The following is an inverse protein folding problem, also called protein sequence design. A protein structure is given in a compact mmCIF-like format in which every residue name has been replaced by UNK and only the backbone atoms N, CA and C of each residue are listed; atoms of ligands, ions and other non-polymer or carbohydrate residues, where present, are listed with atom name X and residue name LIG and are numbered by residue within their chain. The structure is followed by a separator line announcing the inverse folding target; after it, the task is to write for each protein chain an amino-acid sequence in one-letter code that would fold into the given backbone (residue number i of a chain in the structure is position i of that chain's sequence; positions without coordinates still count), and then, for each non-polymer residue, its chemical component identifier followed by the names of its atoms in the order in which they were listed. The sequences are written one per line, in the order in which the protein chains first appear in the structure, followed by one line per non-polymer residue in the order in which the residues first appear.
data_IF_787217114969
#
_entry.id   IF_787217114969
#
_cell.length_a   1.000
_cell.length_b   1.000
_cell.length_c   1.000
_cell.angle_alpha   90.00
_cell.angle_beta   90.00
_cell.angle_gamma   90.00
#
_symmetry.space_group_name_H-M   'P 1'
#
loop_
_entity.id
_entity.type
_entity.pdbx_description
1 polymer ?
#
# COMPACT_ATOMS: atom_id res chain seq x y z
N UNK A 1 -28.59 -20.97 56.10
CA UNK A 1 -27.57 -20.08 57.13
C UNK A 1 -27.29 -18.45 56.71
N UNK A 2 -28.30 -18.22 57.75
CA UNK A 2 -28.27 -16.66 58.33
C UNK A 2 -27.38 -15.58 57.00
N UNK A 3 -27.89 -14.21 57.23
CA UNK A 3 -27.58 -13.14 57.32
C UNK A 3 -26.53 -12.55 56.86
N UNK A 4 -26.33 -11.27 56.40
CA UNK A 4 -27.30 -9.95 55.98
C UNK A 4 -26.20 -9.10 55.49
N UNK A 5 -27.08 -8.43 54.65
CA UNK A 5 -27.06 -6.86 54.06
C UNK A 5 -26.49 -5.79 54.78
N UNK A 6 -25.95 -4.90 54.09
CA UNK A 6 -25.75 -3.30 54.83
C UNK A 6 -25.59 -2.67 53.27
N UNK A 7 -25.93 -1.38 53.30
CA UNK A 7 -26.14 -0.31 52.27
C UNK A 7 -25.60 0.97 52.43
N UNK A 8 -25.37 1.85 51.44
CA UNK A 8 -25.55 3.13 51.04
C UNK A 8 -24.30 3.89 51.09
N UNK A 9 -24.82 5.33 50.38
CA UNK A 9 -23.40 6.53 50.59
C UNK A 9 -23.07 7.39 49.36
N UNK A 10 -24.62 7.52 48.49
CA UNK A 10 -24.41 8.97 47.39
C UNK A 10 -23.99 10.45 48.57
N UNK A 11 -23.68 11.28 47.85
CA UNK A 11 -23.38 12.68 48.10
C UNK A 11 -23.22 13.50 47.68
N UNK A 12 -24.33 14.41 47.18
CA UNK A 12 -24.39 16.28 46.32
C UNK A 12 -24.60 16.96 46.90
N UNK A 13 -23.96 18.28 47.09
CA UNK A 13 -24.19 19.64 47.59
C UNK A 13 -23.05 20.59 47.29
N UNK A 14 -23.25 21.56 46.24
CA UNK A 14 -23.73 22.72 46.28
C UNK A 14 -23.22 23.80 46.78
N UNK A 15 -23.19 25.30 45.88
CA UNK A 15 -22.55 26.54 46.31
C UNK A 15 -22.80 27.44 46.98
N UNK A 16 -21.97 28.43 47.43
CA UNK A 16 -22.17 29.06 48.43
C UNK A 16 -21.43 30.82 47.37
N UNK A 17 -21.93 31.81 47.23
CA UNK A 17 -21.68 33.23 46.60
C UNK A 17 -21.46 34.14 48.22
N UNK A 18 -20.37 35.29 47.15
CA UNK A 18 -20.36 36.35 47.83
C UNK A 18 -19.72 37.36 47.10
N UNK A 19 -20.23 38.21 47.18
CA UNK A 19 -19.90 39.80 46.65
C UNK A 19 -18.78 40.53 46.98
N UNK A 20 -17.94 41.31 45.94
CA UNK A 20 -16.79 42.09 46.83
C UNK A 20 -16.46 42.99 45.68
N UNK A 21 -16.83 44.26 45.46
CA UNK A 21 -16.54 45.37 44.54
C UNK A 21 -15.56 45.98 44.81
N UNK A 22 -13.86 46.18 43.98
CA UNK A 22 -13.19 47.73 43.48
C UNK A 22 -11.68 47.22 42.93
N UNK A 23 -11.94 48.47 41.88
CA UNK A 23 -10.50 49.12 41.73
C UNK A 23 -9.78 48.22 40.76
N UNK A 24 -10.00 48.79 39.36
CA UNK A 24 -9.16 48.71 38.26
C UNK A 24 -7.78 48.83 38.02
N UNK A 25 -6.61 48.28 38.75
CA UNK A 25 -5.40 48.47 38.10
C UNK A 25 -4.82 47.31 36.87
N UNK A 26 -4.99 47.97 35.60
CA UNK A 26 -4.59 47.05 34.16
C UNK A 26 -3.20 47.09 34.06
N UNK A 27 -2.71 45.82 34.19
CA UNK A 27 -0.94 45.42 34.42
C UNK A 27 -0.50 46.45 33.13
N UNK A 28 0.72 46.34 33.40
CA UNK A 28 1.13 47.30 32.25
C UNK A 28 1.77 46.66 30.81
N UNK A 29 1.67 44.88 31.55
CA UNK A 29 2.17 44.03 30.65
C UNK A 29 1.40 43.73 29.30
N UNK A 30 -0.26 43.63 29.72
CA UNK A 30 -1.28 43.45 28.93
C UNK A 30 -1.22 44.81 27.69
N UNK A 31 -1.04 45.90 28.48
CA UNK A 31 -1.22 46.90 27.39
C UNK A 31 -0.20 47.15 26.15
N UNK A 32 1.18 46.32 26.43
CA UNK A 32 2.28 46.69 25.30
C UNK A 32 1.88 45.49 24.45
N UNK A 33 1.29 44.26 24.63
CA UNK A 33 0.51 43.06 23.99
C UNK A 33 -0.31 43.26 23.16
N UNK A 34 -1.16 44.40 23.46
CA UNK A 34 -2.38 45.07 22.55
C UNK A 34 -1.64 46.05 21.76
N UNK A 35 -0.52 46.79 21.95
CA UNK A 35 -0.01 47.87 21.00
C UNK A 35 0.59 46.93 19.89
N UNK A 36 1.41 45.80 20.08
CA UNK A 36 1.99 44.83 19.65
C UNK A 36 1.49 44.55 18.41
N UNK A 37 0.08 44.46 18.61
CA UNK A 37 -0.93 43.38 18.11
C UNK A 37 -1.57 44.30 16.89
N UNK A 38 -1.64 46.04 17.68
CA UNK A 38 -2.27 46.70 16.57
C UNK A 38 -1.12 47.18 15.53
N UNK A 39 -0.33 46.69 15.87
CA UNK A 39 1.25 47.35 14.48
C UNK A 39 1.55 46.18 14.11
N UNK A 40 1.22 45.17 14.16
CA UNK A 40 1.06 43.71 13.22
C UNK A 40 0.02 43.75 12.29
N UNK A 41 -1.46 43.97 12.43
CA UNK A 41 -2.58 44.78 11.80
C UNK A 41 -2.79 45.71 11.18
N UNK A 42 -1.95 46.61 11.20
CA UNK A 42 -0.88 47.96 10.72
C UNK A 42 -0.53 47.55 9.21
N UNK A 43 0.91 47.00 9.91
CA UNK A 43 1.91 46.34 8.54
C UNK A 43 1.14 45.26 7.70
N UNK A 44 0.14 44.35 8.31
CA UNK A 44 -0.55 43.58 7.49
C UNK A 44 -1.14 44.22 6.48
N UNK A 45 -1.78 45.74 6.75
CA UNK A 45 -2.47 46.42 5.86
C UNK A 45 -1.61 46.97 4.40
N UNK A 46 -0.48 47.90 5.00
CA UNK A 46 0.17 48.23 3.75
C UNK A 46 1.41 47.30 2.99
N UNK A 47 1.25 46.22 3.29
CA UNK A 47 2.53 45.30 2.45
C UNK A 47 1.25 44.88 1.70
N UNK A 48 0.11 45.12 1.37
CA UNK A 48 -0.61 44.36 -0.01
C UNK A 48 -0.94 45.57 -1.29
N UNK A 49 0.38 46.44 -1.08
CA UNK A 49 0.31 47.43 -2.09
C UNK A 49 1.14 47.31 -3.36
N UNK A 50 1.40 45.72 -3.45
CA UNK A 50 2.45 44.70 -4.12
C UNK A 50 1.51 45.30 -5.77
N UNK A 51 2.17 45.97 -6.78
CA UNK A 51 1.79 46.17 -8.02
C UNK A 51 1.20 44.70 -8.72
N UNK A 52 0.08 44.49 -8.44
CA UNK A 52 -0.79 43.39 -9.36
C UNK A 52 -0.21 43.72 -10.63
N UNK A 53 0.33 42.61 -11.38
CA UNK A 53 0.37 42.84 -12.96
C UNK A 53 -0.74 42.55 -13.52
N UNK A 54 -0.59 43.97 -14.40
CA UNK A 54 -1.94 43.54 -15.42
C UNK A 54 -2.75 42.20 -15.33
N UNK A 55 -3.93 41.78 -14.30
CA UNK A 55 -4.17 40.79 -14.97
C UNK A 55 -5.10 40.71 -16.28
N UNK A 56 -4.39 39.59 -17.45
CA UNK A 56 -5.24 39.35 -18.91
C UNK A 56 -6.44 39.07 -18.44
N UNK A 57 -7.13 39.89 -19.24
CA UNK A 57 -8.81 40.36 -19.25
C UNK A 57 -9.28 38.80 -18.69
N UNK A 58 -10.29 39.36 -17.73
CA UNK A 58 -10.90 37.96 -16.71
C UNK A 58 -12.07 38.02 -17.79
N UNK A 59 -12.30 38.41 -19.17
CA UNK A 59 -13.35 38.15 -20.00
C UNK A 59 -13.60 36.65 -21.06
N UNK A 60 -14.60 35.97 -20.63
CA UNK A 60 -14.67 34.74 -22.26
C UNK A 60 -14.26 34.92 -22.92
N UNK A 61 -13.28 34.37 -23.79
CA UNK A 61 -12.66 34.58 -25.05
C UNK A 61 -13.61 34.54 -26.24
N UNK A 62 -14.96 33.47 -26.00
CA UNK A 62 -15.31 33.37 -26.51
C UNK A 62 -16.52 34.59 -27.20
N UNK A 63 -17.28 34.97 -25.96
CA UNK A 63 -17.99 36.08 -26.30
C UNK A 63 -17.46 37.27 -25.97
N UNK A 64 -16.38 37.68 -25.25
CA UNK A 64 -15.60 38.53 -25.06
C UNK A 64 -16.95 39.49 -24.40
N UNK A 65 -18.08 39.65 -23.53
CA UNK A 65 -18.77 39.96 -22.42
C UNK A 65 -18.97 39.70 -21.43
N UNK A 66 -18.85 38.52 -20.77
CA UNK A 66 -18.72 38.14 -19.55
C UNK A 66 -17.54 37.46 -18.71
N UNK A 67 -17.33 37.58 -17.94
CA UNK A 67 -16.12 37.05 -16.77
C UNK A 67 -15.92 35.31 -17.56
N UNK A 68 -14.68 34.93 -17.90
CA UNK A 68 -14.76 33.20 -18.26
C UNK A 68 -15.09 32.65 -16.39
N UNK A 69 -16.21 31.63 -16.77
CA UNK A 69 -16.75 31.18 -15.66
C UNK A 69 -15.86 29.62 -15.56
N UNK A 70 -15.52 29.06 -16.35
CA UNK A 70 -14.48 27.77 -16.06
C UNK A 70 -13.15 27.67 -17.26
N UNK A 71 -12.19 27.57 -16.23
CA UNK A 71 -10.94 27.64 -17.51
C UNK A 71 -10.71 25.56 -17.56
N UNK A 72 -11.07 25.54 -18.43
CA UNK A 72 -10.86 23.43 -19.09
C UNK A 72 -9.67 23.07 -18.80
N UNK A 73 -9.60 21.84 -17.79
CA UNK A 73 -8.72 21.10 -17.27
C UNK A 73 -7.88 20.16 -18.66
N UNK A 74 -8.12 19.90 -19.72
CA UNK A 74 -7.77 19.46 -20.61
C UNK A 74 -7.60 20.21 -21.62
N UNK A 75 -7.12 21.58 -22.09
CA UNK A 75 -7.01 22.37 -23.20
C UNK A 75 -7.76 24.00 -22.72
N UNK A 76 -6.80 25.09 -23.60
CA UNK A 76 -8.12 26.71 -23.47
C UNK A 76 -8.92 26.51 -24.37
N UNK A 77 -9.61 25.52 -25.27
CA UNK A 77 -10.45 25.49 -26.33
C UNK A 77 -11.37 24.65 -26.45
N UNK A 78 -12.24 24.94 -26.11
CA UNK A 78 -13.40 24.22 -25.88
C UNK A 78 -14.31 23.82 -26.80
N UNK A 79 -14.51 25.04 -27.47
CA UNK A 79 -15.40 25.07 -28.96
C UNK A 79 -14.76 24.73 -30.04
N UNK A 80 -13.68 24.76 -30.61
CA UNK A 80 -12.95 24.14 -31.77
C UNK A 80 -12.37 22.95 -32.01
N UNK A 81 -12.05 22.49 -30.44
CA UNK A 81 -11.40 21.05 -31.18
C UNK A 81 -12.17 20.17 -30.64
N UNK A 82 -13.88 19.63 -30.66
CA UNK A 82 -14.39 19.04 -30.00
C UNK A 82 -14.00 18.01 -28.67
N UNK A 83 -13.43 19.51 -27.31
CA UNK A 83 -12.71 18.77 -26.36
C UNK A 83 -13.95 18.02 -25.12
N UNK A 84 -13.40 17.45 -24.72
CA UNK A 84 -14.24 16.49 -23.66
C UNK A 84 -14.16 17.25 -22.42
N UNK A 85 -13.26 17.97 -22.62
CA UNK A 85 -13.16 18.73 -21.32
C UNK A 85 -12.47 17.65 -20.17
N UNK A 86 -12.12 16.33 -20.49
CA UNK A 86 -11.36 15.63 -19.36
C UNK A 86 -10.28 15.50 -19.27
N UNK A 87 -9.02 15.94 -18.75
CA UNK A 87 -7.50 15.77 -18.23
C UNK A 87 -7.37 14.54 -18.62
N UNK A 88 -6.47 13.97 -19.87
CA UNK A 88 -6.46 12.81 -20.33
C UNK A 88 -5.19 12.10 -19.53
N UNK A 89 -5.22 11.74 -17.96
CA UNK A 89 -4.16 12.07 -17.30
C UNK A 89 -3.01 10.84 -17.55
N UNK A 90 -3.16 9.76 -18.55
CA UNK A 90 -2.46 8.64 -19.04
C UNK A 90 -2.15 8.12 -20.47
N UNK A 91 -1.89 9.38 -20.99
CA UNK A 91 -2.22 9.26 -22.48
C UNK A 91 -0.91 9.09 -23.01
N UNK A 92 0.07 8.20 -23.96
CA UNK A 92 0.81 8.24 -24.40
C UNK A 92 1.49 9.34 -25.52
N UNK A 93 2.76 9.74 -24.76
CA UNK A 93 3.38 11.19 -25.02
C UNK A 93 4.46 10.79 -26.07
N UNK A 94 4.82 11.22 -27.41
CA UNK A 94 6.03 9.93 -28.00
C UNK A 94 6.96 11.31 -27.50
N UNK A 95 8.32 11.15 -27.43
CA UNK A 95 9.61 11.82 -26.32
C UNK A 95 9.85 13.00 -27.26
N UNK A 96 9.94 13.06 -28.59
CA UNK A 96 9.97 14.66 -29.36
C UNK A 96 9.00 15.61 -28.86
N UNK A 97 7.58 15.00 -28.28
CA UNK A 97 6.70 16.03 -28.01
C UNK A 97 6.40 16.25 -26.31
N UNK A 98 7.43 15.67 -25.59
CA UNK A 98 7.32 15.53 -23.86
C UNK A 98 7.77 16.63 -23.40
N UNK A 99 6.94 17.25 -22.93
CA UNK A 99 7.54 19.10 -21.81
C UNK A 99 7.43 18.94 -20.74
N UNK A 100 8.00 19.59 -20.22
CA UNK A 100 7.86 19.65 -18.83
C UNK A 100 6.65 19.56 -18.11
N UNK A 101 5.54 20.34 -18.60
CA UNK A 101 4.60 20.46 -18.13
C UNK A 101 3.67 18.73 -17.92
N UNK A 102 3.97 18.04 -19.05
CA UNK A 102 3.72 16.86 -18.62
C UNK A 102 4.77 16.12 -18.13
N UNK A 103 5.47 16.54 -17.36
CA UNK A 103 6.19 16.04 -15.66
C UNK A 103 5.65 16.37 -14.39
N UNK A 104 4.81 17.54 -14.57
CA UNK A 104 4.24 17.96 -13.74
C UNK A 104 3.09 17.13 -13.58
N UNK A 105 2.24 16.81 -14.97
CA UNK A 105 1.02 16.37 -15.24
C UNK A 105 1.43 14.76 -14.73
N UNK A 106 2.32 13.58 -14.64
CA UNK A 106 2.71 12.61 -14.62
C UNK A 106 3.15 12.65 -12.53
N UNK A 107 3.91 13.37 -12.25
CA UNK A 107 3.95 13.35 -11.04
C UNK A 107 3.01 14.07 -10.43
N UNK A 108 1.94 14.68 -10.28
CA UNK A 108 0.73 14.84 -9.71
C UNK A 108 -0.45 13.82 -9.81
N UNK A 109 -0.65 12.83 -11.00
CA UNK A 109 -1.01 11.77 -10.85
C UNK A 109 -0.33 10.85 -10.36
N UNK A 110 0.81 10.57 -9.90
CA UNK A 110 1.46 9.75 -9.13
C UNK A 110 1.66 9.91 -7.76
N UNK A 111 1.20 11.13 -7.77
CA UNK A 111 0.87 11.53 -6.32
C UNK A 111 -0.40 11.00 -5.91
N UNK A 112 -1.27 11.53 -6.89
CA UNK A 112 -2.75 11.06 -6.83
C UNK A 112 -3.15 9.65 -6.59
N UNK A 113 -2.16 8.75 -7.15
CA UNK A 113 -2.14 7.19 -6.77
C UNK A 113 -1.69 6.69 -5.74
N UNK A 114 -0.86 7.36 -5.13
CA UNK A 114 -0.14 7.16 -3.85
C UNK A 114 -0.65 7.41 -2.75
N UNK A 115 -1.92 9.10 -2.71
CA UNK A 115 -3.16 9.39 -1.70
C UNK A 115 -3.85 8.13 -1.87
N UNK A 116 -4.47 8.04 -3.04
CA UNK A 116 -5.21 6.95 -3.13
C UNK A 116 -4.74 5.64 -2.16
N UNK A 117 -3.64 5.28 -2.25
CA UNK A 117 -3.16 3.72 -1.95
C UNK A 117 -3.63 3.70 -0.35
N UNK A 118 -3.01 5.01 -0.31
CA UNK A 118 -2.73 5.08 1.70
C UNK A 118 -4.03 5.23 2.16
N UNK A 119 -5.56 5.74 1.38
CA UNK A 119 -6.37 5.98 1.99
C UNK A 119 -7.32 4.45 1.73
N UNK A 120 -6.93 3.21 1.02
CA UNK A 120 -7.35 2.10 1.28
C UNK A 120 -6.54 1.35 1.98
N UNK A 121 -5.73 1.56 2.95
CA UNK A 121 -5.10 0.91 3.61
C UNK A 121 -5.60 -0.17 4.80
N UNK A 122 -6.62 0.19 5.55
CA UNK A 122 -7.53 -0.77 5.91
C UNK A 122 -9.05 -0.79 5.99
N UNK A 123 -9.71 0.13 6.19
CA UNK A 123 -11.25 0.55 6.09
C UNK A 123 -11.91 -0.07 5.04
N UNK A 124 -11.37 -0.50 4.07
CA UNK A 124 -12.13 -1.36 2.94
C UNK A 124 -11.73 -2.70 2.88
N UNK A 125 -10.96 -3.37 3.21
CA UNK A 125 -10.80 -4.65 3.09
C UNK A 125 -11.93 -5.67 3.13
N UNK A 126 -12.51 -6.49 2.35
CA UNK A 126 -13.67 -7.52 3.16
C UNK A 126 -13.77 -8.49 4.21
N UNK A 127 -14.30 -8.65 4.93
CA UNK A 127 -14.08 -9.09 6.38
C UNK A 127 -12.87 -10.68 6.33
N UNK A 128 -13.93 -11.36 4.96
CA UNK A 128 -13.44 -12.76 4.67
C UNK A 128 -11.79 -12.83 4.21
N UNK A 129 -11.42 -11.34 4.01
CA UNK A 129 -9.69 -11.10 3.73
C UNK A 129 -8.88 -10.76 4.73
N UNK A 130 -9.63 -9.80 5.87
CA UNK A 130 -9.31 -9.48 7.54
C UNK A 130 -9.03 -11.04 7.81
N UNK A 131 -10.31 -12.14 8.17
CA UNK A 131 -10.24 -13.31 8.31
C UNK A 131 -8.67 -14.29 7.97
N UNK A 132 -8.67 -14.05 6.99
CA UNK A 132 -7.53 -14.66 5.82
C UNK A 132 -5.82 -14.33 6.51
N UNK A 133 -5.98 -12.97 6.60
CA UNK A 133 -4.80 -12.92 7.34
C UNK A 133 -4.36 -12.98 8.66
N UNK A 134 -5.74 -12.64 9.65
CA UNK A 134 -5.57 -13.42 10.88
C UNK A 134 -5.07 -15.01 11.04
N UNK A 135 -5.81 -15.76 10.31
CA UNK A 135 -5.52 -17.19 10.04
C UNK A 135 -4.25 -17.53 9.73
N UNK A 136 -3.14 -17.17 8.61
CA UNK A 136 -2.01 -16.76 8.32
C UNK A 136 -1.37 -16.44 9.51
N UNK A 137 -1.29 -15.35 10.05
CA UNK A 137 -0.86 -14.71 11.19
C UNK A 137 -0.07 -15.84 12.56
N UNK A 138 -1.88 -16.71 12.79
CA UNK A 138 -1.79 -17.40 13.89
C UNK A 138 -0.80 -18.71 13.46
N UNK A 139 -0.78 -19.00 12.41
CA UNK A 139 0.66 -20.08 11.60
C UNK A 139 2.17 -19.19 11.79
N UNK A 140 2.32 -18.14 12.29
CA UNK A 140 3.68 -17.67 11.65
C UNK A 140 3.65 -17.07 10.52
N UNK A 141 2.77 -17.18 9.52
CA UNK A 141 2.88 -16.59 8.29
C UNK A 141 2.54 -14.75 7.56
N UNK A 142 3.00 -13.95 6.91
CA UNK A 142 2.76 -12.67 7.12
C UNK A 142 2.36 -12.43 5.83
N UNK A 143 0.86 -12.63 5.41
CA UNK A 143 0.04 -11.85 4.47
C UNK A 143 0.28 -10.73 4.13
N UNK A 144 0.52 -10.09 2.95
CA UNK A 144 0.57 -8.70 2.57
C UNK A 144 -0.78 -9.00 1.32
N UNK A 145 -1.65 -8.15 1.52
CA UNK A 145 -2.66 -7.73 0.46
C UNK A 145 -2.04 -6.82 -0.46
N UNK A 146 -2.95 -6.75 -1.66
CA UNK A 146 -2.49 -6.16 -2.62
C UNK A 146 -4.04 -5.29 -2.97
N UNK A 147 -3.63 -4.11 -3.40
CA UNK A 147 -5.36 -3.48 -3.75
C UNK A 147 -6.27 -4.43 -4.29
N UNK A 148 -7.62 -4.14 -4.39
CA UNK A 148 -8.14 -4.73 -5.04
C UNK A 148 -8.19 -4.72 -6.52
N UNK A 149 -7.73 -3.68 -7.03
CA UNK A 149 -7.42 -3.19 -9.00
C UNK A 149 -6.54 -4.37 -9.38
N UNK A 150 -5.72 -4.32 -8.55
CA UNK A 150 -4.08 -5.03 -9.07
C UNK A 150 -4.80 -6.70 -10.03
N UNK A 151 -3.75 -6.84 -10.68
CA UNK A 151 -3.59 -8.30 -11.62
C UNK A 151 -3.79 -9.47 -10.25
N UNK A 152 -2.53 -9.62 -9.71
CA UNK A 152 -2.55 -10.30 -8.79
C UNK A 152 -3.39 -10.90 -8.11
N UNK A 153 -3.93 -9.34 -7.44
CA UNK A 153 -4.89 -9.35 -6.20
C UNK A 153 -7.05 -10.30 -7.43
N UNK A 154 -6.86 -10.26 -8.59
CA UNK A 154 -7.79 -10.16 -9.03
C UNK A 154 -8.02 -11.72 -9.20
N UNK A 155 -6.57 -12.36 -9.66
CA UNK A 155 -6.40 -13.39 -9.85
C UNK A 155 -6.27 -14.80 -8.92
N UNK A 156 -5.95 -13.78 -7.44
CA UNK A 156 -5.80 -14.94 -6.25
C UNK A 156 -7.30 -15.49 -5.93
N UNK A 157 -6.65 -16.90 -5.83
CA UNK A 157 -7.63 -18.04 -5.48
C UNK A 157 -7.06 -18.20 -3.64
N UNK A 158 -5.95 -18.08 -3.23
CA UNK A 158 -5.89 -18.13 -1.91
C UNK A 158 -7.50 -17.80 -1.07
N UNK A 159 -7.48 -19.41 0.00
CA UNK A 159 -8.49 -18.80 0.82
C UNK A 159 -8.51 -19.45 2.18
N UNK A 160 -9.07 -19.21 3.78
CA UNK A 160 -9.16 -19.95 4.82
C UNK A 160 -11.01 -20.09 4.73
N UNK A 161 -11.24 -21.69 4.52
CA UNK A 161 -12.21 -22.65 4.84
C UNK A 161 -12.63 -22.82 6.57
N UNK A 162 -13.28 -22.17 6.77
CA UNK A 162 -13.58 -21.72 8.28
C UNK A 162 -14.38 -23.50 8.53
N UNK A 163 -15.06 -23.91 7.78
CA UNK A 163 -15.70 -24.84 8.26
C UNK A 163 -14.83 -26.84 8.66
N UNK A 164 -13.12 -25.91 7.84
CA UNK A 164 -12.20 -27.55 8.27
C UNK A 164 -11.28 -26.73 8.99
N UNK A 165 -11.72 -25.44 9.33
CA UNK A 165 -9.99 -25.33 9.79
C UNK A 165 -8.49 -25.03 9.38
N UNK A 166 -9.11 -25.11 7.97
CA UNK A 166 -7.99 -25.11 6.76
C UNK A 166 -7.40 -24.21 5.95
N UNK A 167 -6.30 -23.58 6.06
CA UNK A 167 -5.65 -23.00 4.75
C UNK A 167 -5.75 -24.08 3.36
N UNK A 168 -6.33 -22.91 2.37
CA UNK A 168 -6.22 -23.47 0.54
C UNK A 168 -5.34 -22.70 0.37
N UNK A 169 -4.46 -22.68 -0.64
CA UNK A 169 -3.12 -21.67 -1.02
C UNK A 169 -3.14 -21.72 -2.42
N UNK A 170 -3.62 -20.73 -3.42
CA UNK A 170 -2.97 -20.48 -4.75
C UNK A 170 -1.60 -20.94 -4.39
N UNK A 171 -0.91 -21.15 -6.05
CA UNK A 171 1.00 -21.27 -5.70
C UNK A 171 0.89 -21.17 -7.09
N UNK A 172 1.77 -19.98 -7.64
CA UNK A 172 2.70 -19.88 -8.60
C UNK A 172 3.81 -21.06 -8.55
N UNK A 173 3.90 -21.68 -9.68
CA UNK A 173 4.91 -22.33 -9.87
C UNK A 173 5.67 -21.86 -11.38
N UNK A 174 7.50 -21.37 -11.19
CA UNK A 174 7.77 -20.95 -12.32
C UNK A 174 9.06 -22.05 -12.69
N UNK A 175 9.27 -22.85 -13.27
CA UNK A 175 10.18 -23.66 -14.04
C UNK A 175 11.42 -23.00 -14.76
N UNK A 176 12.15 -22.83 -14.17
CA UNK A 176 13.21 -21.43 -14.57
C UNK A 176 13.73 -21.74 -15.98
N UNK A 177 14.60 -23.27 -16.01
CA UNK A 177 14.98 -23.31 -17.09
C UNK A 177 14.59 -23.11 -18.37
N UNK A 178 13.21 -23.43 -17.97
CA UNK A 178 12.21 -23.32 -19.70
C UNK A 178 11.17 -22.13 -19.51
N UNK A 179 11.30 -21.34 -18.65
CA UNK A 179 10.73 -20.33 -18.30
C UNK A 179 8.97 -20.59 -18.51
N UNK A 180 8.73 -21.64 -17.84
CA UNK A 180 6.91 -22.04 -18.09
C UNK A 180 6.23 -21.49 -16.28
N UNK A 181 5.53 -21.19 -16.66
CA UNK A 181 4.60 -20.99 -15.22
C UNK A 181 3.48 -21.27 -15.45
N UNK A 182 2.91 -22.41 -13.75
CA UNK A 182 2.27 -23.14 -13.84
C UNK A 182 1.41 -22.93 -12.45
N UNK A 183 -0.03 -23.18 -12.23
CA UNK A 183 -0.48 -22.45 -11.05
C UNK A 183 -1.42 -23.68 -10.25
N UNK A 184 -1.15 -23.84 -9.06
CA UNK A 184 -2.56 -24.68 -8.24
C UNK A 184 -3.11 -23.76 -7.35
N UNK A 185 -4.56 -23.85 -7.88
CA UNK A 185 -4.95 -22.89 -7.35
C UNK A 185 -5.54 -23.09 -5.69
N UNK A 186 -5.70 -24.82 -5.24
CA UNK A 186 -6.41 -24.51 -3.97
C UNK A 186 -5.37 -26.05 -3.51
N UNK A 187 -4.04 -25.50 -3.22
CA UNK A 187 -2.72 -26.78 -2.32
C UNK A 187 -3.25 -26.45 -0.96
N UNK A 188 -3.44 -27.71 -0.71
CA UNK A 188 -4.20 -27.63 0.96
C UNK A 188 -2.27 -27.23 1.66
N UNK A 189 -2.40 -27.03 3.11
CA UNK A 189 -1.40 -26.49 3.77
C UNK A 189 -0.65 -27.53 4.69
N UNK A 190 -1.08 -28.60 4.66
CA UNK A 190 -0.78 -29.87 5.01
C UNK A 190 0.14 -30.67 4.32
N UNK A 191 -0.18 -30.54 3.17
CA UNK A 191 0.51 -31.43 1.63
C UNK A 191 1.92 -30.76 1.82
N UNK A 192 2.81 -31.73 1.37
CA UNK A 192 4.45 -32.28 1.74
C UNK A 192 4.52 -31.04 0.19
N UNK A 193 5.61 -30.67 0.41
CA UNK A 193 5.78 -29.92 -1.04
C UNK A 193 6.15 -30.36 -2.43
N UNK A 194 6.99 -31.80 -1.60
CA UNK A 194 7.38 -32.43 -3.07
C UNK A 194 5.87 -33.46 -3.62
N UNK A 195 4.83 -33.65 -2.82
CA UNK A 195 3.90 -34.18 -3.29
C UNK A 195 2.95 -32.74 -4.03
N UNK A 196 3.21 -31.80 -4.08
CA UNK A 196 2.62 -30.82 -4.94
C UNK A 196 3.47 -30.39 -6.13
N UNK A 197 4.48 -30.23 -5.68
CA UNK A 197 5.09 -30.42 -7.48
C UNK A 197 5.17 -31.48 -8.16
N UNK A 198 4.91 -32.62 -7.76
CA UNK A 198 4.46 -33.95 -8.51
C UNK A 198 3.03 -33.65 -9.25
N UNK A 199 1.98 -33.57 -8.07
CA UNK A 199 1.22 -32.96 -8.90
C UNK A 199 1.47 -32.01 -10.40
N UNK A 200 1.93 -31.04 -10.20
CA UNK A 200 2.68 -30.01 -11.97
C UNK A 200 3.03 -31.41 -12.84
N UNK A 201 3.50 -32.20 -12.73
CA UNK A 201 4.20 -33.27 -13.62
C UNK A 201 2.89 -34.46 -14.18
N UNK A 202 1.77 -34.36 -13.44
CA UNK A 202 0.72 -35.32 -13.72
C UNK A 202 0.05 -34.54 -15.32
N UNK A 203 -0.10 -33.24 -15.47
CA UNK A 203 -0.58 -32.28 -16.66
C UNK A 203 -0.03 -32.34 -17.63
N UNK A 204 -0.10 -33.77 -18.60
CA UNK A 204 -0.47 -33.69 -19.73
C UNK A 204 0.38 -32.53 -20.67
N UNK A 205 -0.56 -31.73 -20.51
CA UNK A 205 -0.34 -30.63 -21.62
C UNK A 205 1.04 -29.95 -21.42
N UNK A 206 1.24 -30.05 -20.01
CA UNK A 206 3.12 -28.91 -20.02
C UNK A 206 3.93 -29.76 -19.54
N UNK A 207 3.75 -31.71 -19.42
CA UNK A 207 4.53 -32.81 -18.82
C UNK A 207 5.90 -32.68 -20.22
N UNK A 208 5.52 -32.47 -21.59
CA UNK A 208 6.59 -32.45 -22.68
C UNK A 208 7.74 -31.04 -22.39
N UNK A 209 7.08 -30.35 -21.92
CA UNK A 209 7.73 -28.81 -21.52
C UNK A 209 9.29 -29.89 -20.21
N UNK A 210 8.13 -29.85 -19.04
CA UNK A 210 9.07 -30.36 -17.66
C UNK A 210 9.33 -31.66 -17.92
N UNK A 211 10.24 -32.51 -19.12
CA UNK A 211 11.17 -33.42 -19.63
C UNK A 211 12.16 -33.41 -18.86
N UNK A 212 12.74 -32.27 -18.79
CA UNK A 212 14.43 -32.59 -18.11
C UNK A 212 13.95 -32.51 -16.54
N UNK A 213 12.88 -31.62 -15.83
CA UNK A 213 12.51 -32.08 -14.14
C UNK A 213 12.39 -33.19 -13.93
N UNK A 214 11.56 -34.01 -14.91
CA UNK A 214 10.61 -35.25 -14.55
C UNK A 214 11.50 -36.63 -14.80
N UNK A 215 13.01 -36.25 -15.63
CA UNK A 215 14.23 -36.95 -15.61
C UNK A 215 14.68 -37.22 -14.66
N UNK A 216 15.03 -36.61 -13.52
CA UNK A 216 15.89 -36.38 -12.18
C UNK A 216 14.90 -35.46 -11.27
N UNK A 217 14.06 -35.87 -10.21
CA UNK A 217 13.54 -35.52 -9.41
C UNK A 217 14.02 -35.29 -8.17
N UNK A 218 15.13 -36.06 -8.15
CA UNK A 218 16.08 -35.87 -6.60
C UNK A 218 16.92 -34.60 -6.85
N UNK A 219 17.17 -34.05 -8.40
CA UNK A 219 18.26 -33.36 -8.66
C UNK A 219 16.84 -31.52 -8.06
N UNK A 220 15.83 -32.17 -7.58
CA UNK A 220 15.16 -30.32 -7.85
C UNK A 220 15.31 -29.92 -6.34
N UNK A 221 15.32 -28.89 -6.86
CA UNK A 221 15.25 -27.73 -5.33
C UNK A 221 14.09 -26.73 -5.67
N UNK A 222 13.38 -26.30 -4.99
CA UNK A 222 12.57 -25.42 -4.68
C UNK A 222 12.87 -23.83 -3.58
N UNK A 223 12.69 -23.07 -4.35
CA UNK A 223 13.22 -21.65 -3.74
C UNK A 223 11.82 -20.69 -4.15
N UNK A 224 11.93 -20.03 -2.92
CA UNK A 224 11.19 -18.32 -2.60
C UNK A 224 11.74 -17.20 -2.92
N UNK A 225 11.57 -16.29 -3.49
CA UNK A 225 12.34 -15.03 -3.49
C UNK A 225 11.72 -14.32 -2.11
N UNK A 226 12.35 -13.98 -1.31
CA UNK A 226 12.22 -12.66 -0.29
C UNK A 226 11.77 -12.02 -0.31
N UNK A 227 10.65 -10.95 0.17
CA UNK A 227 10.05 -10.26 -0.19
C UNK A 227 10.66 -8.89 0.92
N UNK A 228 10.18 -7.35 0.70
CA UNK A 228 10.62 -6.27 1.05
C UNK A 228 12.73 -6.29 1.19
N UNK A 229 12.74 -6.52 0.27
CA UNK A 229 14.70 -6.62 0.52
C UNK A 229 15.10 -6.00 -1.19
N UNK A 230 16.36 -5.32 -0.48
CA UNK A 230 16.32 -4.58 -2.06
C UNK A 230 17.68 -5.44 -2.33
N UNK A 231 18.21 -6.62 -1.69
CA UNK A 231 18.64 -7.77 -2.73
C UNK A 231 18.22 -8.99 -2.79
N UNK A 232 18.21 -9.49 -3.99
CA UNK A 232 17.30 -10.65 -4.58
C UNK A 232 18.20 -12.13 -3.67
N UNK A 233 17.69 -12.24 -2.48
CA UNK A 233 17.67 -13.00 -1.81
C UNK A 233 16.27 -14.42 -1.68
N UNK A 234 17.03 -15.72 -1.29
CA UNK A 234 16.16 -16.93 -1.57
C UNK A 234 15.60 -17.65 -0.68
N UNK A 235 14.79 -18.43 -0.16
CA UNK A 235 14.64 -19.09 0.74
C UNK A 235 14.76 -20.41 0.17
N UNK A 236 15.63 -21.59 0.24
CA UNK A 236 15.36 -22.91 0.19
C UNK A 236 14.99 -23.59 0.72
N UNK A 237 13.45 -24.30 0.22
CA UNK A 237 12.71 -25.25 0.83
C UNK A 237 13.25 -27.00 0.98
N UNK A 238 12.98 -27.17 1.95
CA UNK A 238 12.98 -28.96 2.11
C UNK A 238 11.47 -29.11 1.76
N UNK A 239 11.45 -30.48 0.57
CA UNK A 239 10.75 -30.87 -0.21
C UNK A 239 9.50 -31.34 1.07
N UNK A 240 10.37 -31.90 1.99
CA UNK A 240 9.86 -33.11 2.93
C UNK A 240 8.67 -32.33 3.58
N UNK A 241 9.31 -30.92 3.62
CA UNK A 241 8.31 -30.07 4.80
C UNK A 241 6.66 -30.11 3.86
N UNK A 242 5.73 -29.48 4.92
CA UNK A 242 4.34 -29.10 4.26
C UNK A 242 4.39 -27.63 4.05
N UNK A 243 3.62 -27.58 3.38
CA UNK A 243 3.54 -25.95 2.45
C UNK A 243 3.28 -25.19 4.07
N UNK A 244 2.79 -25.50 5.19
CA UNK A 244 2.53 -24.54 6.41
C UNK A 244 4.00 -24.02 6.88
N UNK A 245 4.82 -25.36 6.91
CA UNK A 245 6.38 -25.16 7.18
C UNK A 245 7.22 -24.52 6.74
N UNK A 246 6.83 -24.97 5.23
CA UNK A 246 7.85 -24.00 4.20
C UNK A 246 7.74 -22.35 4.62
N UNK A 247 6.17 -22.40 4.55
CA UNK A 247 6.00 -20.99 4.38
C UNK A 247 5.85 -19.94 6.07
N UNK A 248 6.28 -20.56 6.86
CA UNK A 248 6.12 -20.34 8.36
C UNK A 248 7.66 -18.78 8.42
N UNK A 249 7.32 -17.94 9.50
CA UNK A 249 7.71 -16.60 9.56
C UNK A 249 7.98 -15.95 8.20
N UNK A 250 7.41 -16.49 7.04
CA UNK A 250 8.26 -15.70 5.68
C UNK A 250 6.79 -14.45 5.16
N UNK A 251 7.38 -13.60 4.34
CA UNK A 251 6.55 -12.86 4.20
C UNK A 251 5.98 -13.15 2.80
N UNK A 252 4.73 -12.90 2.22
CA UNK A 252 3.57 -13.72 1.00
C UNK A 252 3.00 -12.40 1.05
N UNK A 253 3.11 -11.96 -0.79
CA UNK A 253 2.34 -11.04 -1.13
C UNK A 253 1.49 -12.45 -2.04
N UNK A 254 0.14 -11.54 -1.39
CA UNK A 254 -1.08 -13.09 -1.94
C UNK A 254 -0.93 -14.21 -1.97
N UNK A 255 -0.22 -14.55 -2.96
CA UNK A 255 0.14 -16.12 -2.66
C UNK A 255 1.66 -16.96 -3.06
N UNK A 256 2.01 -17.70 -2.62
CA UNK A 256 3.57 -17.90 -2.96
C UNK A 256 3.85 -18.08 -4.32
N UNK A 257 4.94 -17.63 -4.68
CA UNK A 257 6.10 -17.72 -5.77
C UNK A 257 6.76 -18.70 -5.77
N UNK A 258 7.07 -19.90 -6.11
CA UNK A 258 7.76 -20.91 -6.03
C UNK A 258 8.61 -20.87 -7.09
N UNK A 259 10.39 -21.27 -7.18
CA UNK A 259 10.90 -21.40 -8.31
C UNK A 259 11.59 -22.98 -8.31
N UNK A 260 11.22 -23.92 -9.46
CA UNK A 260 11.82 -24.77 -9.71
C UNK A 260 13.13 -25.02 -10.64
N UNK A 261 14.18 -25.19 -10.04
CA UNK A 261 15.45 -25.19 -10.08
C UNK A 261 15.90 -26.59 -10.32
N UNK A 262 17.36 -26.64 -11.06
CA UNK A 262 18.20 -27.93 -10.90
C UNK A 262 19.13 -27.43 -9.45
N UNK A 263 19.35 -28.74 -9.66
CA UNK A 263 20.32 -28.66 -8.05
C UNK A 263 21.66 -27.61 -8.50
N UNK A 264 22.15 -28.19 -9.42
CA UNK A 264 23.52 -27.46 -10.48
C UNK A 264 23.53 -25.94 -10.75
N UNK A 265 22.00 -25.28 -10.52
CA UNK A 265 21.98 -23.45 -11.13
C UNK A 265 21.64 -23.23 -9.23
N UNK A 266 21.83 -23.82 -8.24
CA UNK A 266 22.06 -23.27 -6.89
C UNK A 266 22.86 -22.23 -6.34
N UNK A 267 24.06 -22.42 -7.29
CA UNK A 267 24.59 -21.57 -6.80
C UNK A 267 24.49 -19.54 -7.51
N UNK A 268 23.62 -20.08 -8.60
CA UNK A 268 23.22 -18.62 -9.28
C UNK A 268 22.02 -17.88 -8.31
N UNK A 269 21.78 -18.23 -7.28
CA UNK A 269 21.27 -18.38 -6.31
C UNK A 269 21.72 -17.44 -4.73
N UNK A 270 21.66 -16.45 -4.59
CA UNK A 270 21.80 -15.82 -3.19
C UNK A 270 20.97 -16.19 -1.80
N UNK A 271 21.26 -17.54 -0.88
CA UNK A 271 20.47 -18.19 -0.37
C UNK A 271 21.02 -17.52 1.17
N UNK A 272 19.66 -17.56 1.88
CA UNK A 272 19.60 -16.95 3.18
C UNK A 272 20.25 -18.10 4.04
N UNK A 273 21.51 -17.80 5.08
CA UNK A 273 21.93 -18.74 5.92
C UNK A 273 21.53 -18.48 7.08
N UNK A 274 20.67 -18.96 7.86
CA UNK A 274 19.77 -18.56 9.44
C UNK A 274 18.76 -18.35 9.96
N UNK A 275 18.60 -18.33 11.27
CA UNK A 275 17.30 -18.19 11.75
C UNK A 275 16.61 -16.58 11.16
N UNK A 276 15.67 -17.22 10.97
CA UNK A 276 14.73 -15.89 10.29
C UNK A 276 14.39 -14.67 11.03
N UNK A 277 15.63 -13.46 11.00
CA UNK A 277 14.93 -12.19 11.44
C UNK A 277 13.62 -11.53 10.63
N UNK A 278 12.89 -11.24 11.68
CA UNK A 278 11.80 -10.08 11.30
C UNK A 278 11.86 -9.42 10.77
N UNK A 279 12.00 -9.02 9.33
CA UNK A 279 12.03 -7.66 8.91
C UNK A 279 11.22 -6.83 8.89
N UNK A 280 11.57 -5.34 9.77
CA UNK A 280 10.63 -4.41 9.71
C UNK A 280 10.65 -3.93 8.33
N UNK A 281 9.47 -3.05 8.39
CA UNK A 281 9.07 -2.71 6.81
C UNK A 281 9.90 -1.26 6.64
N UNK A 282 10.67 -1.66 5.94
CA UNK A 282 11.34 -0.45 5.31
C UNK A 282 10.74 0.98 5.06
N UNK A 283 11.41 1.94 6.85
CA UNK A 283 10.91 2.89 6.75
C UNK A 283 11.30 4.05 5.60
N UNK A 284 10.59 4.48 4.75
CA UNK A 284 11.15 5.33 3.88
C UNK A 284 11.46 6.80 4.60
N UNK A 285 12.63 6.52 4.39
CA UNK A 285 13.53 8.04 5.14
C UNK A 285 13.63 8.94 4.18
N UNK A 286 13.32 10.13 4.70
CA UNK A 286 12.46 11.32 3.77
C UNK A 286 13.88 11.57 3.23
N UNK A 287 13.82 12.11 2.35
CA UNK A 287 14.80 12.82 1.08
C UNK A 287 15.25 13.78 1.99
N UNK A 288 17.03 13.21 1.96
CA UNK A 288 18.19 14.09 2.36
C UNK A 288 18.15 15.39 1.69
N UNK A 289 17.73 16.41 2.42
CA UNK A 289 17.95 17.69 1.97
C UNK A 289 19.41 17.67 1.43
N UNK A 290 19.61 18.38 0.09
CA UNK A 290 20.42 18.60 -0.84
C UNK A 290 21.15 20.08 0.08
N UNK A 291 21.85 20.05 0.79
CA UNK A 291 22.81 20.96 1.25
C UNK A 291 22.89 21.82 -0.03
N UNK A 292 22.97 22.69 -0.63
CA UNK A 292 23.01 24.03 -1.40
C UNK A 292 24.72 24.12 -1.61
#
# INVERSE_FOLDING_TARGET
MSFSAESLGFSIKQNQHGKGNQKTDVDPILAMNEEHKKQLQQQAKESDSTKKRPRREERCEVCQTEAYKYRCPGCEHKVEKQCDGVRKVNHYIPLKQFTDNNIIDDYTFLESVNRAVVKVGDDHVPFRMKQLKIQCLKRGIFLHLMPKDMTKRKKNTTLYESSRQRMLWKIQWIFVAINVKTVTPKAEETATLSKLLNDQFEDITIRHHLREYIRDPDSLCVLMQREFTKERQFYLFNTNDNLMQCLKSKNVIEHPTLLVIMRDELKNYELIEGPEEEVKPVEDEPPKEIEE
#
